data_IF_893473882808
#
_entry.id   IF_893473882808
#
_cell.length_a   1.000
_cell.length_b   1.000
_cell.length_c   1.000
_cell.angle_alpha   90.00
_cell.angle_beta   90.00
_cell.angle_gamma   90.00
#
_symmetry.space_group_name_H-M   'P 1'
#
loop_
_entity.id
_entity.type
_entity.pdbx_description
1 polymer ?
#
# COMPACT_ATOMS: atom_id res chain seq x y z
N UNK A 1 3.39 9.91 -28.39
CA UNK A 1 3.42 8.86 -27.68
C UNK A 1 2.66 8.06 -26.42
N UNK A 2 3.28 7.16 -26.46
CA UNK A 2 2.05 6.52 -24.65
C UNK A 2 3.20 7.28 -23.65
N UNK A 3 4.52 7.21 -23.65
CA UNK A 3 5.40 7.63 -22.96
C UNK A 3 5.21 9.57 -23.21
N UNK A 4 5.01 10.23 -23.56
CA UNK A 4 5.05 11.68 -23.75
C UNK A 4 3.48 12.11 -22.77
N UNK A 5 2.65 10.79 -22.52
CA UNK A 5 1.18 11.19 -22.29
C UNK A 5 1.63 10.93 -20.74
N UNK A 6 2.06 9.70 -20.30
CA UNK A 6 2.13 9.17 -19.16
C UNK A 6 3.01 10.29 -18.50
N UNK A 7 3.91 11.02 -19.06
CA UNK A 7 4.61 11.63 -18.51
C UNK A 7 4.25 13.10 -18.39
N UNK A 8 3.34 13.94 -19.38
CA UNK A 8 2.23 14.93 -19.24
C UNK A 8 1.34 14.66 -17.98
N UNK A 9 0.63 13.52 -17.87
CA UNK A 9 -0.15 12.90 -16.65
C UNK A 9 1.05 13.53 -15.24
N UNK A 10 1.92 12.78 -15.31
CA UNK A 10 2.94 12.66 -13.97
C UNK A 10 3.05 14.56 -13.67
N UNK A 11 3.76 15.18 -14.49
CA UNK A 11 3.38 16.47 -14.47
C UNK A 11 2.65 17.25 -13.92
N UNK A 12 1.61 17.08 -14.47
CA UNK A 12 -0.11 17.64 -13.82
C UNK A 12 -0.50 16.82 -12.59
N UNK A 13 -0.33 15.76 -12.36
CA UNK A 13 -0.04 15.16 -10.97
C UNK A 13 0.32 15.77 -9.75
N UNK A 14 1.74 16.21 -10.32
CA UNK A 14 2.84 16.99 -9.21
C UNK A 14 2.50 18.28 -9.09
N UNK A 15 1.75 18.85 -10.12
CA UNK A 15 1.25 20.33 -9.58
C UNK A 15 0.06 19.86 -8.23
N UNK A 16 -0.61 18.79 -8.58
CA UNK A 16 -1.73 18.63 -7.31
C UNK A 16 -1.07 18.30 -6.16
N UNK A 17 -0.02 17.15 -6.53
CA UNK A 17 0.66 17.01 -5.03
C UNK A 17 1.08 17.87 -3.88
N UNK A 18 1.58 19.14 -5.00
CA UNK A 18 2.05 20.55 -4.37
C UNK A 18 1.06 21.13 -3.88
N UNK A 19 -0.21 21.64 -4.42
CA UNK A 19 -0.93 22.12 -3.89
C UNK A 19 -1.93 21.37 -2.12
N UNK A 20 -2.08 20.08 -2.43
CA UNK A 20 -1.86 19.32 -1.45
C UNK A 20 -0.80 19.47 -0.38
N UNK A 21 0.18 19.66 -0.73
CA UNK A 21 1.42 19.57 0.39
C UNK A 21 1.52 21.06 0.99
N UNK A 22 0.80 21.99 0.36
CA UNK A 22 0.93 23.37 0.64
C UNK A 22 -0.59 23.82 1.76
N UNK A 23 -1.10 22.72 1.33
CA UNK A 23 -2.55 22.80 2.43
C UNK A 23 -1.81 21.90 3.44
N UNK A 24 -1.17 20.92 4.05
CA UNK A 24 -0.59 20.56 4.95
C UNK A 24 -0.61 18.96 4.97
N UNK A 25 -0.54 18.26 3.80
CA UNK A 25 -0.81 16.95 3.58
C UNK A 25 0.51 16.36 3.78
N UNK A 26 0.96 15.52 4.99
CA UNK A 26 1.84 15.12 5.51
C UNK A 26 2.47 13.99 4.24
N UNK A 27 1.39 13.33 3.75
CA UNK A 27 1.51 11.71 3.30
C UNK A 27 0.70 12.06 2.06
N UNK A 28 1.31 11.76 0.57
CA UNK A 28 -0.13 11.40 -0.59
C UNK A 28 -0.07 10.00 -0.91
N UNK A 29 -1.27 9.78 -1.09
CA UNK A 29 -1.58 8.30 -1.49
C UNK A 29 -1.81 8.15 -2.62
N UNK A 30 -0.95 7.44 -3.56
CA UNK A 30 -1.30 7.76 -4.93
C UNK A 30 -1.90 5.80 -5.72
N UNK A 31 -3.17 5.99 -5.80
CA UNK A 31 -3.83 4.58 -5.92
C UNK A 31 -3.28 4.29 -7.87
N UNK A 32 -2.36 3.04 -7.90
CA UNK A 32 -1.94 2.81 -9.55
C UNK A 32 -1.51 1.68 -9.36
N UNK A 33 -2.79 0.89 -9.50
CA UNK A 33 -2.58 -0.63 -9.91
C UNK A 33 -2.08 -1.10 -11.17
N UNK A 34 -2.07 0.02 -12.28
CA UNK A 34 -1.52 -0.41 -13.56
C UNK A 34 0.08 -0.82 -13.02
N UNK A 35 1.20 0.26 -12.19
CA UNK A 35 1.95 -0.14 -12.32
C UNK A 35 2.64 -1.70 -11.75
N UNK A 36 1.43 -2.40 -11.11
CA UNK A 36 1.98 -3.91 -11.13
C UNK A 36 1.11 -4.68 -12.85
N UNK A 37 -0.03 -4.02 -13.11
CA UNK A 37 -0.83 -4.55 -14.31
C UNK A 37 -0.01 -4.66 -15.40
N UNK A 38 0.70 -3.91 -15.56
CA UNK A 38 1.99 -3.34 -16.33
C UNK A 38 3.27 -3.07 -16.65
N UNK A 39 3.63 -4.54 -16.24
CA UNK A 39 5.66 -4.95 -15.56
C UNK A 39 6.23 -4.72 -17.28
N UNK A 40 5.69 -4.72 -18.31
CA UNK A 40 6.47 -4.33 -19.31
C UNK A 40 6.80 -3.05 -19.09
N UNK A 41 6.07 -1.91 -18.17
CA UNK A 41 6.61 -0.11 -18.26
C UNK A 41 6.98 -0.16 -17.37
N UNK A 42 7.49 -0.77 -16.60
CA UNK A 42 7.43 -0.43 -14.59
C UNK A 42 8.59 0.62 -14.94
N UNK A 43 9.92 0.49 -15.80
CA UNK A 43 10.72 1.79 -16.17
C UNK A 43 10.54 3.15 -16.62
N UNK A 44 9.04 3.25 -17.16
CA UNK A 44 8.68 4.56 -17.54
C UNK A 44 7.38 4.98 -16.53
N UNK A 45 6.67 3.86 -15.66
CA UNK A 45 6.12 4.40 -14.70
C UNK A 45 7.10 4.69 -13.23
N UNK A 46 8.30 4.66 -13.33
CA UNK A 46 9.17 4.76 -12.45
C UNK A 46 9.95 6.32 -12.66
N UNK A 47 10.03 6.31 -13.91
CA UNK A 47 10.45 7.54 -14.08
C UNK A 47 9.21 8.49 -13.98
N UNK A 48 8.04 8.54 -14.59
CA UNK A 48 6.91 9.05 -14.11
C UNK A 48 6.74 9.34 -12.26
N UNK A 49 7.08 8.55 -11.63
CA UNK A 49 7.21 8.70 -9.90
C UNK A 49 8.35 9.30 -9.62
N UNK A 50 9.14 9.71 -10.39
CA UNK A 50 10.55 10.67 -9.98
C UNK A 50 9.96 12.13 -10.21
N UNK A 51 8.80 12.14 -11.26
CA UNK A 51 8.03 13.72 -11.51
C UNK A 51 7.73 13.89 -10.52
N UNK A 52 6.88 12.87 -9.62
CA UNK A 52 6.46 13.29 -8.40
C UNK A 52 6.63 13.05 -7.41
N UNK A 53 7.75 12.59 -7.15
CA UNK A 53 8.70 12.86 -5.54
C UNK A 53 9.40 13.96 -5.64
N UNK A 54 9.76 14.58 -6.22
CA UNK A 54 10.33 16.09 -6.07
C UNK A 54 9.81 17.55 -5.86
N UNK A 55 8.62 17.03 -5.26
CA UNK A 55 7.23 17.68 -4.61
C UNK A 55 7.66 18.13 -3.39
N UNK A 56 8.52 17.08 -2.66
CA UNK A 56 9.22 17.67 -1.23
C UNK A 56 8.13 16.79 -0.27
N UNK A 57 7.41 15.61 -0.48
CA UNK A 57 6.12 15.02 0.22
C UNK A 57 6.32 13.45 0.25
N UNK A 58 5.87 12.69 1.32
CA UNK A 58 6.39 11.52 1.54
C UNK A 58 5.00 11.28 0.15
N UNK A 59 5.63 10.02 -0.77
CA UNK A 59 4.60 9.56 -1.61
C UNK A 59 4.30 8.04 -0.97
N UNK A 60 2.67 7.50 -1.11
CA UNK A 60 2.47 5.98 -1.16
C UNK A 60 2.21 5.83 -2.25
N UNK A 61 3.15 4.43 -3.01
CA UNK A 61 2.67 4.01 -3.99
C UNK A 61 1.42 3.01 -3.23
N UNK A 62 0.05 3.12 -3.96
CA UNK A 62 -0.68 2.06 -3.44
C UNK A 62 -1.27 1.09 -4.77
N UNK A 63 -0.46 -0.33 -4.60
CA UNK A 63 -0.77 -1.26 -5.31
C UNK A 63 -2.40 -2.42 -5.21
N UNK A 64 -3.02 -1.95 -5.82
CA UNK A 64 -4.18 -3.52 -5.69
C UNK A 64 -4.68 -4.13 -7.00
N UNK A 65 -5.49 -4.70 -6.86
CA UNK A 65 -6.23 -5.39 -7.95
C UNK A 65 -5.27 -6.99 -8.22
N UNK A 66 -3.92 -6.73 -8.60
CA UNK A 66 -2.87 -7.55 -9.80
C UNK A 66 -1.86 -7.73 -8.94
N UNK A 67 -1.38 -9.30 -8.63
CA UNK A 67 -0.33 -9.38 -7.61
C UNK A 67 1.10 -9.08 -8.16
N UNK A 68 1.60 -8.32 -7.08
CA UNK A 68 2.94 -7.40 -8.00
C UNK A 68 4.22 -8.43 -7.78
N UNK A 69 3.63 -9.72 -7.61
CA UNK A 69 5.28 -10.64 -7.86
C UNK A 69 6.02 -10.70 -9.11
N UNK A 70 5.23 -9.85 -10.05
CA UNK A 70 6.64 -9.64 -11.41
C UNK A 70 7.13 -8.58 -11.29
N UNK A 71 7.35 -7.94 -10.52
CA UNK A 71 7.80 -6.20 -10.55
C UNK A 71 8.13 -5.99 -9.07
N UNK A 72 7.76 -7.19 -8.03
CA UNK A 72 8.05 -6.92 -6.58
C UNK A 72 9.64 -5.93 -6.52
N UNK A 73 10.58 -6.59 -7.01
CA UNK A 73 11.95 -6.30 -6.51
C UNK A 73 11.83 -5.02 -7.39
N UNK A 74 11.27 -4.58 -8.41
CA UNK A 74 11.12 -3.34 -8.87
C UNK A 74 10.52 -2.48 -7.87
N UNK A 75 9.55 -2.61 -7.23
CA UNK A 75 8.87 -1.89 -6.88
C UNK A 75 9.76 -0.99 -5.51
N UNK A 76 10.92 -1.52 -4.94
CA UNK A 76 11.88 -1.37 -3.96
C UNK A 76 12.41 -0.09 -4.58
N UNK A 77 13.07 0.06 -5.62
CA UNK A 77 13.60 1.29 -6.06
C UNK A 77 12.85 2.68 -6.34
N UNK A 78 11.45 2.75 -6.56
CA UNK A 78 10.44 3.60 -7.15
C UNK A 78 10.76 4.58 -5.51
N UNK A 79 11.11 6.43 -5.84
CA UNK A 79 10.98 7.42 -5.16
C UNK A 79 10.01 7.17 -4.22
N UNK A 80 9.46 6.56 -3.18
CA UNK A 80 8.29 6.47 -2.47
C UNK A 80 8.57 6.16 -1.22
N UNK A 81 7.99 6.71 -0.06
CA UNK A 81 8.12 6.70 1.45
C UNK A 81 7.44 5.60 2.03
N UNK A 82 6.37 4.82 0.89
CA UNK A 82 5.66 3.69 1.25
C UNK A 82 4.95 3.06 -0.01
N UNK A 83 4.86 1.82 0.45
CA UNK A 83 4.38 0.60 -0.20
C UNK A 83 2.95 0.16 0.03
N UNK A 84 2.17 0.04 -0.41
CA UNK A 84 0.69 -0.74 -0.07
C UNK A 84 0.75 -2.17 -1.58
N UNK A 85 0.49 -2.85 -0.42
CA UNK A 85 0.58 -4.48 -1.05
C UNK A 85 -0.60 -5.09 -0.39
N UNK A 86 -1.50 -5.71 -1.41
CA UNK A 86 -2.61 -6.06 -1.35
C UNK A 86 -1.77 -8.11 -0.48
N UNK A 87 -1.91 -8.34 0.42
CA UNK A 87 -1.35 -9.88 0.62
C UNK A 87 -2.04 -10.98 1.02
N UNK A 88 -3.48 -10.69 0.48
CA UNK A 88 -5.12 -11.02 1.78
C UNK A 88 -5.35 -11.66 0.43
N UNK A 89 -6.42 -11.17 -0.85
CA UNK A 89 -7.26 -10.92 -1.46
C UNK A 89 -7.02 -11.54 -2.52
N UNK A 90 -6.09 -11.92 -3.00
CA UNK A 90 -4.98 -12.85 -4.36
C UNK A 90 -3.80 -13.55 -3.28
N UNK A 91 -3.41 -14.83 -3.77
CA UNK A 91 -2.55 -15.52 -4.37
C UNK A 91 -1.29 -14.32 -4.25
N UNK A 92 0.12 -14.27 -3.89
CA UNK A 92 1.44 -13.79 -4.05
C UNK A 92 2.46 -14.50 -3.30
N UNK A 93 3.67 -14.35 -3.76
CA UNK A 93 4.83 -14.56 -3.37
C UNK A 93 5.26 -13.20 -2.37
N UNK A 94 5.13 -12.08 -2.05
CA UNK A 94 4.75 -11.36 -1.54
C UNK A 94 6.06 -11.32 -0.20
N UNK A 95 5.44 -12.30 0.72
CA UNK A 95 6.58 -12.75 1.87
C UNK A 95 7.61 -13.16 1.43
N UNK A 96 7.61 -13.75 0.71
CA UNK A 96 9.50 -14.07 0.48
C UNK A 96 9.96 -12.83 -0.26
N UNK A 97 10.11 -12.00 -0.23
CA UNK A 97 11.01 -10.54 -0.66
C UNK A 97 10.34 -9.21 0.10
N UNK A 98 9.66 -9.72 1.00
CA UNK A 98 8.90 -8.62 1.67
C UNK A 98 10.08 -7.42 2.38
N UNK A 99 11.35 -8.42 2.91
CA UNK A 99 12.40 -7.32 3.00
C UNK A 99 13.14 -6.44 2.45
N UNK A 100 12.36 -6.90 0.70
CA UNK A 100 12.93 -5.65 0.07
C UNK A 100 12.75 -4.44 0.03
N UNK A 101 11.52 -4.22 0.70
CA UNK A 101 11.06 -2.61 1.41
C UNK A 101 10.77 -2.26 2.71
N UNK A 102 11.96 -3.04 3.39
CA UNK A 102 12.68 -2.98 5.19
C UNK A 102 13.40 -1.76 5.29
N UNK A 103 13.12 -0.70 4.21
CA UNK A 103 13.76 1.19 4.39
C UNK A 103 12.67 1.69 4.00
N UNK A 104 11.50 1.17 3.63
CA UNK A 104 10.17 1.86 3.41
C UNK A 104 9.32 1.61 4.36
N UNK A 105 7.79 3.00 4.21
CA UNK A 105 6.61 1.76 4.96
C UNK A 105 6.08 0.91 4.28
N UNK A 106 5.59 -0.06 5.22
CA UNK A 106 5.00 -1.51 4.16
C UNK A 106 3.46 -1.31 4.48
N UNK A 107 2.82 -1.18 3.77
CA UNK A 107 0.96 -0.80 4.22
C UNK A 107 0.53 -2.04 3.67
N UNK A 108 0.35 -2.95 4.57
CA UNK A 108 -0.07 -4.13 4.36
C UNK A 108 -0.85 -4.43 4.02
N UNK A 109 -1.81 -4.91 3.38
CA UNK A 109 -3.31 -5.06 2.99
C UNK A 109 -3.36 -6.89 3.40
N UNK A 110 -4.53 -6.36 4.42
CA UNK A 110 -4.72 -7.97 4.77
C UNK A 110 -5.96 -8.28 5.73
N UNK A 111 -6.91 -7.02 5.09
CA UNK A 111 -8.23 -7.17 4.70
C UNK A 111 -8.61 -6.95 3.78
N UNK A 112 -9.45 -7.96 3.23
CA UNK A 112 -9.96 -7.27 1.63
C UNK A 112 -11.13 -6.71 1.46
N UNK A 113 -10.99 -5.79 0.88
CA UNK A 113 -12.10 -4.74 0.74
C UNK A 113 -12.54 -4.97 -0.11
N UNK A 114 -12.65 -5.49 -0.63
CA UNK A 114 -13.73 -6.42 -2.26
C UNK A 114 -14.30 -7.64 -1.74
N UNK A 115 -14.56 -7.87 -0.46
CA UNK A 115 -15.58 -8.99 -0.26
C UNK A 115 -16.05 -8.83 0.81
N UNK A 116 -17.22 -9.60 1.24
CA UNK A 116 -18.37 -9.23 2.68
C UNK A 116 -18.36 -10.42 3.96
N UNK A 117 -17.14 -11.11 3.73
CA UNK A 117 -16.54 -12.21 4.43
C UNK A 117 -15.76 -11.56 5.19
N UNK A 118 -16.01 -11.82 6.57
CA UNK A 118 -14.96 -10.95 7.85
C UNK A 118 -13.59 -11.92 8.00
N UNK A 119 -13.28 -10.88 7.79
CA UNK A 119 -11.64 -11.80 8.88
C UNK A 119 -12.09 -11.72 10.15
N UNK A 120 -11.16 -12.62 10.75
CA UNK A 120 -10.95 -12.65 12.09
C UNK A 120 -9.45 -12.01 12.92
N UNK A 121 -9.63 -11.40 14.09
CA UNK A 121 -8.40 -10.49 14.75
C UNK A 121 -7.05 -11.82 14.40
N UNK A 122 -7.34 -12.92 14.35
CA UNK A 122 -6.74 -13.88 14.65
C UNK A 122 -6.08 -13.87 12.91
N UNK A 123 -6.44 -14.09 11.90
CA UNK A 123 -5.97 -14.06 10.75
C UNK A 123 -5.32 -12.82 10.34
N UNK A 124 -6.18 -11.70 10.98
CA UNK A 124 -4.81 -10.64 10.92
C UNK A 124 -3.53 -10.59 11.70
N UNK A 125 -3.83 -10.90 12.82
CA UNK A 125 -2.17 -11.16 13.80
C UNK A 125 -1.49 -11.88 12.90
N UNK A 126 -2.03 -13.01 12.46
CA UNK A 126 -0.47 -14.50 11.63
C UNK A 126 -0.28 -13.08 10.17
N UNK A 127 -0.65 -12.52 9.85
CA UNK A 127 -0.16 -11.71 8.74
C UNK A 127 0.96 -10.76 9.22
N UNK A 128 0.20 -10.32 10.23
CA UNK A 128 1.51 -9.32 10.87
C UNK A 128 2.80 -9.62 11.51
N UNK A 129 2.13 -11.25 12.27
CA UNK A 129 3.73 -12.24 12.18
C UNK A 129 4.52 -11.91 11.51
N UNK A 130 3.98 -12.82 10.25
CA UNK A 130 4.61 -13.00 9.22
C UNK A 130 5.75 -11.88 8.13
N UNK A 131 4.85 -10.40 8.77
CA UNK A 131 6.12 -9.28 8.40
C UNK A 131 6.72 -8.94 9.04
N UNK A 132 6.23 -9.15 10.13
CA UNK A 132 7.43 -8.59 11.61
C UNK A 132 8.79 -9.32 11.64
N UNK A 133 8.81 -11.02 11.11
CA UNK A 133 9.83 -11.73 10.53
C UNK A 133 11.09 -10.94 9.51
N UNK A 134 10.54 -9.95 8.36
CA UNK A 134 10.97 -9.67 7.26
C UNK A 134 11.00 -8.12 7.55
N UNK A 135 10.22 -7.16 8.33
CA UNK A 135 10.49 -5.62 7.84
C UNK A 135 10.25 -5.20 9.48
N UNK A 136 10.98 -4.24 9.95
CA UNK A 136 11.13 -3.81 11.61
C UNK A 136 9.17 -3.18 11.56
N UNK A 137 9.16 -3.35 13.20
CA UNK A 137 7.99 -2.80 13.70
C UNK A 137 7.53 -1.11 13.07
N UNK A 138 8.62 -0.23 13.24
CA UNK A 138 8.43 0.76 12.74
C UNK A 138 8.04 1.01 11.55
N UNK A 139 7.91 0.54 10.50
CA UNK A 139 7.94 0.40 9.35
C UNK A 139 6.69 -0.26 8.75
N UNK A 140 6.39 -1.18 9.48
CA UNK A 140 5.08 -2.25 9.13
C UNK A 140 3.51 -0.82 9.56
N UNK A 141 2.50 -1.24 9.04
CA UNK A 141 1.42 -0.81 8.78
C UNK A 141 0.64 -1.22 8.33
N UNK A 142 -0.43 -2.28 9.14
CA UNK A 142 -1.51 -3.02 8.44
C UNK A 142 -2.81 -2.30 7.69
N UNK A 143 -3.45 -2.55 6.67
CA UNK A 143 -4.63 -1.75 6.42
C UNK A 143 -5.20 -2.41 5.47
N UNK A 144 -6.66 -2.09 5.24
CA UNK A 144 -7.20 -2.84 4.32
C UNK A 144 -6.53 -2.82 2.63
N UNK A 145 -6.67 -4.17 1.90
CA UNK A 145 -6.47 -3.96 0.38
C UNK A 145 -6.42 -3.01 -0.67
N UNK A 146 -7.12 -2.35 -0.35
CA UNK A 146 -7.92 -0.86 -1.17
C UNK A 146 -8.70 -0.15 0.11
N UNK A 147 -9.21 0.92 -0.91
CA UNK A 147 -10.46 1.66 -0.25
C UNK A 147 -11.95 0.88 0.01
N UNK A 148 -12.64 1.21 0.79
CA UNK A 148 -13.29 0.07 1.43
C UNK A 148 -14.95 0.66 1.28
N UNK A 149 -14.64 1.60 -0.13
CA UNK A 149 -15.87 2.01 -0.79
C UNK A 149 -16.83 1.03 -1.63
N UNK A 150 -15.55 -0.26 -1.57
CA UNK A 150 -16.96 -1.71 -2.34
C UNK A 150 -17.81 -2.40 -1.13
N UNK A 151 -17.81 -1.79 -0.10
CA UNK A 151 -18.24 -2.68 0.74
C UNK A 151 -19.50 -1.69 1.38
N UNK A 152 -20.37 -2.47 2.49
CA UNK A 152 -21.51 -2.10 3.42
C UNK A 152 -21.15 -1.14 4.11
N UNK A 153 -21.43 -0.32 4.76
CA UNK A 153 -20.99 0.24 5.77
C UNK A 153 -20.53 -0.39 7.08
N UNK A 154 -21.95 -1.47 7.35
CA UNK A 154 -21.64 -2.00 8.49
C UNK A 154 -20.26 -2.93 8.62
N UNK A 155 -20.13 -3.61 7.15
CA UNK A 155 -19.29 -4.79 7.14
C UNK A 155 -18.16 -4.21 6.93
N UNK A 156 -17.51 -2.36 6.57
CA UNK A 156 -16.35 -2.09 6.47
C UNK A 156 -15.64 -1.70 7.98
N UNK A 157 -16.96 -1.27 8.83
CA UNK A 157 -16.83 -0.96 9.97
C UNK A 157 -16.29 -2.67 10.91
N UNK A 158 -17.25 -3.35 10.33
CA UNK A 158 -16.60 -4.36 11.23
C UNK A 158 -15.49 -5.25 10.75
N UNK A 159 -15.00 -5.03 9.67
CA UNK A 159 -13.63 -5.21 8.84
C UNK A 159 -12.09 -4.30 9.46
N UNK A 160 -12.71 -2.93 9.74
CA UNK A 160 -11.55 -2.25 10.02
C UNK A 160 -11.39 -3.08 12.02
N UNK A 161 -12.77 -3.31 12.61
CA UNK A 161 -12.60 -3.02 14.11
C UNK A 161 -11.76 -4.36 14.11
N UNK A 162 -11.72 -5.86 13.20
CA UNK A 162 -10.90 -6.84 13.03
C UNK A 162 -9.39 -6.73 13.03
N UNK A 163 -9.10 -5.21 12.02
CA UNK A 163 -8.11 -4.72 11.78
C UNK A 163 -7.15 -4.58 13.06
N UNK A 164 -7.86 -3.61 13.72
CA UNK A 164 -7.43 -3.08 15.11
C UNK A 164 -7.19 -3.98 16.49
N UNK A 165 -7.94 -5.06 16.49
CA UNK A 165 -7.80 -6.27 17.41
C UNK A 165 -6.86 -6.65 16.87
N UNK A 166 -6.82 -7.68 15.81
CA UNK A 166 -5.57 -8.20 14.89
C UNK A 166 -3.99 -7.39 15.44
N UNK A 167 -3.89 -6.07 14.75
CA UNK A 167 -2.79 -5.41 15.50
C UNK A 167 -2.57 -5.21 17.01
N UNK A 168 -3.65 -5.09 17.71
CA UNK A 168 -3.42 -5.52 19.25
C UNK A 168 -3.22 -7.05 19.63
N UNK A 169 -3.32 -7.62 18.91
CA UNK A 169 -2.65 -8.93 19.30
C UNK A 169 -1.35 -9.32 19.06
N UNK A 170 -0.68 -8.59 18.38
CA UNK A 170 1.06 -8.30 18.00
C UNK A 170 1.61 -7.79 18.94
N UNK A 171 0.62 -6.42 19.20
CA UNK A 171 1.68 -5.27 19.91
C UNK A 171 1.49 -5.64 21.57
N UNK A 172 0.33 -6.37 22.04
CA UNK A 172 0.14 -7.09 23.29
C UNK A 172 -0.58 -5.58 23.62
N UNK A 173 -1.07 -4.49 23.24
CA UNK A 173 -1.87 -3.34 23.47
C UNK A 173 -3.06 -3.36 23.98
N UNK A 174 -3.88 -3.02 24.99
CA UNK A 174 -4.69 -3.24 25.67
C UNK A 174 -5.44 -2.01 25.32
N UNK A 175 -7.09 -2.59 24.98
CA UNK A 175 -8.50 -2.04 24.62
C UNK A 175 -8.54 -0.53 25.92
N UNK A 176 -8.48 0.61 25.51
CA UNK A 176 -9.10 1.03 27.13
C UNK A 176 -10.59 0.99 27.23
N UNK A 177 -10.54 0.71 28.62
CA UNK A 177 -12.15 0.49 28.89
C UNK A 177 -12.93 1.66 28.05
#
# INVERSE_FOLDING_TARGET
>A
SLEDRVLAIADATAREIRGLSEAGARMVDIEDPAVVASPRHIELAREAYRRLADTAHALALVTYFFPPDAVLESLASFPVAAIAIDVRSRDTTTFERLDAFRNKYVLLGVVDARNTRLETAAEVAGYAERALKLVPLDHLRLTPTTSLEYLPRDVARAKLRALVEGARLVTGEKVPA
#
